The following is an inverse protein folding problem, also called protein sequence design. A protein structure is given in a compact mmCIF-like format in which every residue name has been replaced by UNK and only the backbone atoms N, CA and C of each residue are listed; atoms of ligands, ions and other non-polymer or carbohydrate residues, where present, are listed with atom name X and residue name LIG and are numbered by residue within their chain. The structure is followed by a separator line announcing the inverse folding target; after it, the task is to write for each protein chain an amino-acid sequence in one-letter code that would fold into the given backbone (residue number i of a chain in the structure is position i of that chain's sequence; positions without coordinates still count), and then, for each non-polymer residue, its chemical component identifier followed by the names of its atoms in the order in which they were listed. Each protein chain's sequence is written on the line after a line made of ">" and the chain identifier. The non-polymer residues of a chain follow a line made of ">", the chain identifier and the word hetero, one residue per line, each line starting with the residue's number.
data_IF_503998990538
#
_entry.id   IF_503998990538
#
_cell.length_a   1.000
_cell.length_b   1.000
_cell.length_c   1.000
_cell.angle_alpha   90.00
_cell.angle_beta   90.00
_cell.angle_gamma   90.00
#
_symmetry.space_group_name_H-M   'P 1'
#
loop_
_entity.id
_entity.type
_entity.pdbx_description
1 polymer ?
#
# COMPACT_ATOMS: atom_id res chain seq x y z
N UNK A 1 -20.05 -1.54 6.31
CA UNK A 1 -18.82 -0.98 6.52
C UNK A 1 -17.95 -1.07 6.84
N UNK A 2 -17.92 -2.24 7.91
CA UNK A 2 -16.70 -3.32 8.01
C UNK A 2 -15.58 -3.19 7.43
N UNK A 3 -15.92 -4.18 5.98
CA UNK A 3 -15.21 -4.05 5.26
C UNK A 3 -14.08 -3.35 4.67
N UNK A 4 -14.06 -2.14 5.36
CA UNK A 4 -13.04 -1.03 5.01
C UNK A 4 -11.68 -1.07 6.31
N UNK A 5 -11.63 -1.43 7.37
CA UNK A 5 -11.61 -1.60 8.57
C UNK A 5 -9.70 -1.86 8.34
N UNK A 6 -8.80 -1.51 8.99
CA UNK A 6 -7.64 -1.93 9.58
C UNK A 6 -7.63 -3.36 9.83
N UNK A 7 -8.20 -2.83 11.12
CA UNK A 7 -8.78 -4.24 11.92
C UNK A 7 -9.46 -5.84 10.65
N UNK A 8 -10.41 -5.53 9.63
CA UNK A 8 -10.87 -6.09 9.14
C UNK A 8 -10.01 -6.90 8.09
N UNK A 9 -9.15 -6.47 7.68
CA UNK A 9 -7.91 -6.45 7.09
C UNK A 9 -6.96 -7.54 7.48
N UNK A 10 -6.32 -6.95 9.37
CA UNK A 10 -5.52 -7.96 9.64
C UNK A 10 -6.24 -9.25 10.33
N UNK A 11 -7.89 -9.51 10.01
CA UNK A 11 -8.47 -10.29 10.81
C UNK A 11 -7.28 -12.02 9.93
N UNK A 12 -7.15 -12.18 9.05
CA UNK A 12 -6.45 -13.11 8.47
C UNK A 12 -4.56 -12.77 9.19
N UNK A 13 -4.95 -14.07 9.55
CA UNK A 13 -2.82 -14.12 10.18
C UNK A 13 -1.94 -13.99 9.25
N UNK A 14 -2.04 -14.34 7.92
CA UNK A 14 -1.47 -14.00 6.83
C UNK A 14 -1.16 -12.59 6.28
N UNK A 15 -1.85 -11.79 7.24
CA UNK A 15 -1.90 -10.53 6.36
C UNK A 15 -1.40 -9.38 7.87
N UNK A 16 -0.58 -10.29 8.84
CA UNK A 16 -0.10 -10.11 10.47
C UNK A 16 1.38 -8.80 9.73
N UNK A 17 2.25 -9.76 8.47
CA UNK A 17 3.44 -8.99 8.80
C UNK A 17 3.23 -7.93 7.61
N UNK A 18 1.68 -7.48 7.10
CA UNK A 18 1.66 -6.17 6.50
C UNK A 18 1.09 -5.31 7.33
N UNK A 19 0.19 -6.10 8.51
CA UNK A 19 0.26 -4.72 9.73
C UNK A 19 1.57 -4.36 10.58
N UNK A 20 2.73 -5.30 10.97
CA UNK A 20 3.78 -4.89 10.95
C UNK A 20 4.46 -4.04 10.25
N UNK A 21 4.41 -3.93 9.15
CA UNK A 21 5.13 -2.82 8.36
C UNK A 21 4.56 -1.74 8.34
N UNK A 22 3.08 -1.11 9.13
CA UNK A 22 2.87 -0.19 9.59
C UNK A 22 3.45 0.83 10.39
N UNK A 23 4.87 0.00 11.65
CA UNK A 23 5.28 0.01 12.58
C UNK A 23 6.80 0.20 12.34
N UNK A 24 7.37 -0.02 10.85
CA UNK A 24 8.45 -0.05 10.51
C UNK A 24 9.73 1.47 11.00
N UNK A 25 10.30 1.16 12.26
CA UNK A 25 10.40 2.39 12.13
C UNK A 25 11.65 3.16 10.76
N UNK A 26 11.42 3.80 9.98
CA UNK A 26 12.40 4.05 8.97
C UNK A 26 11.30 4.55 7.83
N UNK A 27 11.50 5.84 7.66
CA UNK A 27 10.63 6.57 6.75
C UNK A 27 10.62 6.46 5.43
N UNK A 28 11.46 5.90 4.74
CA UNK A 28 11.57 5.05 3.56
C UNK A 28 10.55 4.01 3.03
N UNK A 29 9.81 3.31 4.18
CA UNK A 29 8.85 2.24 4.11
C UNK A 29 7.72 3.23 3.93
N UNK A 30 7.26 3.27 2.88
CA UNK A 30 5.87 3.71 2.03
C UNK A 30 4.84 3.80 3.53
N UNK A 31 4.67 2.71 3.83
CA UNK A 31 3.25 2.31 4.73
C UNK A 31 3.32 3.04 5.95
N UNK A 32 4.22 2.75 6.77
CA UNK A 32 4.95 3.29 7.91
C UNK A 32 4.97 4.70 7.69
N UNK A 33 5.39 5.40 6.79
CA UNK A 33 5.60 6.33 6.89
C UNK A 33 4.24 7.24 6.63
N UNK A 34 2.86 6.43 5.66
CA UNK A 34 1.69 6.87 5.94
C UNK A 34 0.91 6.73 6.80
N UNK A 35 1.48 5.18 7.92
CA UNK A 35 0.18 5.25 8.60
C UNK A 35 0.71 6.41 9.94
N UNK A 36 2.09 5.68 10.29
CA UNK A 36 2.57 6.74 11.42
C UNK A 36 2.29 7.94 11.44
N UNK A 37 2.68 8.73 10.50
CA UNK A 37 2.40 10.43 10.15
C UNK A 37 1.00 11.30 10.31
N UNK A 38 0.05 9.96 10.17
CA UNK A 38 -1.46 10.29 9.93
C UNK A 38 -1.81 10.23 8.13
N UNK A 39 -0.80 10.49 7.30
CA UNK A 39 -1.30 10.62 6.09
C UNK A 39 -2.42 9.88 5.51
N UNK A 40 -2.72 8.81 6.05
CA UNK A 40 -4.07 8.18 5.87
C UNK A 40 -4.83 8.08 6.69
N UNK A 41 -5.96 7.50 7.33
CA UNK A 41 -6.75 7.33 8.45
C UNK A 41 -6.08 5.99 8.80
N UNK A 42 -5.78 6.04 9.94
CA UNK A 42 -5.39 4.69 10.60
C UNK A 42 -6.15 3.23 10.77
N UNK A 43 -7.70 3.70 11.30
CA UNK A 43 -8.89 2.62 11.31
C UNK A 43 -9.04 2.01 9.88
N UNK A 44 -8.57 3.16 8.25
CA UNK A 44 -8.94 2.60 6.73
C UNK A 44 -7.39 2.58 6.58
N UNK A 45 -6.26 2.29 7.08
CA UNK A 45 -5.00 2.62 6.05
C UNK A 45 -4.88 1.68 5.02
N UNK A 46 -5.40 0.11 5.40
CA UNK A 46 -5.18 -1.15 4.11
C UNK A 46 -6.45 -0.50 3.24
N UNK A 47 -7.29 0.13 3.39
CA UNK A 47 -8.44 0.19 2.32
C UNK A 47 -7.83 1.48 1.13
N UNK A 48 -7.47 2.67 2.12
CA UNK A 48 -7.02 4.06 1.87
C UNK A 48 -6.18 4.02 0.43
N UNK A 49 -5.13 2.99 0.55
CA UNK A 49 -4.09 2.77 -1.00
C UNK A 49 -4.51 1.22 -1.29
N UNK A 50 -5.31 0.28 -0.63
CA UNK A 50 -5.89 -0.59 -1.76
C UNK A 50 -7.52 -0.56 -1.76
N UNK A 51 -7.75 0.36 -2.41
CA UNK A 51 -9.54 0.99 -3.03
C UNK A 51 -10.07 0.07 -4.13
N UNK A 52 -9.13 -0.45 -4.60
CA UNK A 52 -9.61 -1.81 -5.99
C UNK A 52 -9.42 -2.96 -5.10
N UNK A 53 -9.05 -2.87 -3.98
CA UNK A 53 -9.41 -4.62 -3.16
C UNK A 53 -11.09 -4.66 -3.35
N UNK A 54 -11.64 -3.21 -2.67
CA UNK A 54 -12.62 -3.91 -1.79
C UNK A 54 -14.39 -3.52 -2.24
N UNK A 55 -14.00 -1.95 -3.20
CA UNK A 55 -15.24 -1.20 -3.68
C UNK A 55 -15.07 -0.34 -5.29
N UNK A 56 -14.09 -0.68 -6.35
CA UNK A 56 -14.27 -0.20 -7.56
C UNK A 56 -13.65 -1.79 -8.24
N UNK A 57 -13.99 -2.73 -7.88
CA UNK A 57 -13.26 -4.05 -8.83
C UNK A 57 -14.97 -4.35 -9.06
N UNK A 58 -16.49 -3.91 -8.86
CA UNK A 58 -17.35 -4.34 -9.67
C UNK A 58 -17.68 -6.07 -9.29
N UNK A 59 -17.62 -6.72 -10.21
CA UNK A 59 -17.91 -8.50 -10.08
C UNK A 59 -16.37 -9.15 -9.85
N UNK A 60 -15.16 -8.26 -10.05
CA UNK A 60 -14.08 -9.05 -10.19
C UNK A 60 -13.50 -9.21 -8.70
N UNK A 61 -13.72 -7.84 -8.14
CA UNK A 61 -13.11 -7.97 -6.73
C UNK A 61 -14.18 -9.13 -6.43
N UNK A 62 -15.53 -9.27 -5.90
CA UNK A 62 -16.26 -10.29 -5.58
C UNK A 62 -15.44 -11.85 -6.08
N UNK A 63 -14.95 -12.32 -7.05
CA UNK A 63 -14.39 -12.54 -7.59
C UNK A 63 -12.82 -13.28 -6.81
N UNK A 64 -12.27 -11.86 -6.56
CA UNK A 64 -11.24 -12.12 -6.12
C UNK A 64 -10.65 -12.54 -4.51
N UNK A 65 -11.80 -12.10 -3.92
CA UNK A 65 -12.55 -12.43 -2.31
C UNK A 65 -12.77 -14.13 -2.08
N UNK A 66 -13.60 -14.41 -3.07
CA UNK A 66 -14.09 -16.23 -3.47
C UNK A 66 -12.84 -17.03 -3.42
N UNK A 67 -11.93 -16.09 -4.47
CA UNK A 67 -10.43 -17.07 -4.87
C UNK A 67 -10.28 -16.99 -3.67
N UNK A 68 -9.08 -15.62 -2.73
CA UNK A 68 -8.88 -16.30 -1.50
C UNK A 68 -9.89 -16.87 -0.77
N UNK A 69 -10.70 -16.77 -0.28
CA UNK A 69 -11.48 -18.06 0.59
C UNK A 69 -11.16 -19.26 -0.23
N UNK A 70 -10.98 -19.68 -1.21
CA UNK A 70 -11.00 -20.94 -1.70
C UNK A 70 -9.23 -21.20 -1.47
N UNK A 71 -8.42 -20.15 -1.84
CA UNK A 71 -6.61 -21.06 -1.60
C UNK A 71 -6.57 -21.05 -0.22
N UNK A 72 -7.25 -20.30 0.43
CA UNK A 72 -7.33 -20.38 2.25
C UNK A 72 -7.69 -21.64 2.53
N UNK A 73 -8.64 -22.08 2.16
CA UNK A 73 -9.53 -23.31 2.88
C UNK A 73 -9.54 -24.50 2.00
N UNK A 74 -9.21 -24.46 1.02
CA UNK A 74 -8.85 -25.71 -0.04
C UNK A 74 -7.80 -26.24 -0.68
N UNK A 75 -6.57 -24.72 -0.46
CA UNK A 75 -5.38 -24.61 -1.46
C UNK A 75 -4.26 -24.53 -0.18
N UNK A 76 -3.21 -24.12 -0.80
CA UNK A 76 -1.87 -24.11 -0.13
C UNK A 76 -1.45 -22.22 -0.03
N UNK A 77 -1.65 -21.24 0.34
CA UNK A 77 -1.78 -20.01 0.30
C UNK A 77 -0.30 -19.66 -0.01
N UNK A 78 0.13 -18.82 -0.62
CA UNK A 78 2.04 -18.62 -0.91
C UNK A 78 2.18 -17.82 0.75
N UNK A 79 3.46 -17.88 0.67
CA UNK A 79 4.58 -16.96 1.84
C UNK A 79 3.81 -15.83 1.67
N UNK A 80 3.80 -15.11 2.89
CA UNK A 80 3.54 -13.51 2.78
C UNK A 80 4.05 -12.67 1.87
N UNK A 81 5.38 -12.74 2.01
CA UNK A 81 6.29 -12.07 1.16
C UNK A 81 6.33 -12.48 -0.35
N UNK A 82 5.77 -13.41 -0.73
CA UNK A 82 5.07 -13.90 -1.75
C UNK A 82 4.15 -13.58 -2.54
N UNK A 83 3.18 -12.67 -1.86
CA UNK A 83 1.98 -12.61 -2.20
C UNK A 83 2.17 -11.04 -2.87
N UNK A 84 1.68 -10.96 -4.39
CA UNK A 84 1.66 -10.16 -5.30
C UNK A 84 0.26 -9.43 -6.14
N UNK A 85 0.25 -8.18 -6.44
CA UNK A 85 -0.89 -7.27 -6.37
C UNK A 85 -1.13 -8.38 -7.99
N UNK A 86 -2.32 -8.74 -8.57
CA UNK A 86 -2.28 -9.64 -9.67
C UNK A 86 -2.23 -8.44 -10.82
N UNK A 87 -2.29 -7.09 -10.77
CA UNK A 87 -1.63 -6.00 -11.61
C UNK A 87 -0.88 -5.01 -11.01
N UNK A 88 -0.16 -4.40 -12.11
CA UNK A 88 0.87 -3.30 -11.83
C UNK A 88 -0.12 -2.52 -10.53
N UNK A 89 0.12 -1.51 -9.55
CA UNK A 89 -0.16 -0.47 -8.82
C UNK A 89 -0.49 0.86 -9.61
N UNK A 90 -1.68 1.25 -9.60
CA UNK A 90 -2.20 2.15 -10.30
C UNK A 90 -1.50 3.64 -9.74
N UNK A 91 -0.87 4.70 -9.79
CA UNK A 91 -0.33 5.77 -9.91
C UNK A 91 -1.72 6.22 -9.44
N UNK A 92 -3.16 6.67 -9.43
CA UNK A 92 -4.48 6.84 -9.31
C UNK A 92 -4.52 6.95 -8.23
N UNK A 93 -4.13 6.23 -7.11
CA UNK A 93 -4.26 5.45 -5.89
C UNK A 93 -3.35 6.75 -4.79
N UNK A 94 -2.23 6.77 -4.98
CA UNK A 94 -1.30 8.12 -5.01
C UNK A 94 -2.33 9.22 -4.68
N UNK A 95 -2.59 9.29 -6.32
CA UNK A 95 -3.11 10.92 -6.78
C UNK A 95 -4.13 11.58 -5.59
N UNK A 96 -4.98 10.20 -5.47
CA UNK A 96 -6.44 10.87 -4.21
C UNK A 96 -5.90 11.51 -3.56
N UNK A 97 -4.39 11.73 -2.63
CA UNK A 97 -4.16 12.13 -1.91
C UNK A 97 -3.10 13.71 -2.33
N UNK A 98 -2.05 13.00 -3.45
CA UNK A 98 -0.94 13.39 -3.99
C UNK A 98 -1.54 14.57 -4.84
N UNK A 99 -2.67 14.71 -5.57
CA UNK A 99 -3.01 15.51 -7.33
C UNK A 99 -3.18 17.04 -6.03
N UNK A 100 -2.66 17.84 -6.79
CA UNK A 100 -2.97 19.35 -6.80
C UNK A 100 -2.03 19.68 -4.68
N UNK A 101 -1.34 18.65 -4.00
CA UNK A 101 -0.56 18.57 -3.01
C UNK A 101 0.65 19.40 -3.44
N UNK A 102 0.97 20.99 -2.60
CA UNK A 102 2.24 21.72 -3.10
C UNK A 102 3.08 20.72 -2.66
N UNK A 103 3.24 19.71 -1.82
CA UNK A 103 4.57 19.03 -1.70
C UNK A 103 4.81 18.23 -3.04
N UNK A 104 3.70 18.07 -3.71
CA UNK A 104 3.63 16.56 -4.85
C UNK A 104 4.09 17.71 -5.90
N UNK A 105 3.36 18.71 -6.27
CA UNK A 105 3.33 19.52 -7.43
C UNK A 105 5.02 20.47 -7.67
N UNK A 106 5.44 20.88 -6.21
CA UNK A 106 6.47 21.58 -6.68
C UNK A 106 7.85 20.88 -6.00
N UNK A 107 7.45 19.58 -5.81
CA UNK A 107 8.97 18.78 -5.38
C UNK A 107 9.83 18.27 -6.46
N UNK A 108 10.97 18.92 -5.72
CA UNK A 108 12.40 18.98 -6.54
C UNK A 108 12.48 17.67 -7.48
N UNK A 109 12.22 16.22 -6.96
CA UNK A 109 12.22 14.74 -7.74
C UNK A 109 11.12 14.84 -8.59
N UNK A 110 10.23 15.51 -8.32
CA UNK A 110 8.93 15.27 -9.24
C UNK A 110 9.18 16.02 -10.76
N UNK A 111 9.91 17.18 -10.11
CA UNK A 111 9.98 18.62 -11.13
C UNK A 111 11.57 19.28 -11.93
N UNK A 112 12.33 18.24 -11.47
CA UNK A 112 13.59 18.04 -11.71
C UNK A 112 13.67 17.48 -13.42
N UNK A 113 12.90 17.03 -13.72
CA UNK A 113 12.72 16.37 -15.00
C UNK A 113 11.15 17.05 -15.54
N UNK A 114 11.26 17.80 -16.44
CA UNK A 114 9.20 18.74 -16.89
C UNK A 114 8.73 17.37 -16.81
N UNK A 115 9.14 15.91 -18.17
CA UNK A 115 8.19 14.94 -18.79
C UNK A 115 8.06 13.93 -17.31
N UNK A 116 8.34 14.19 -16.19
CA UNK A 116 8.62 13.24 -15.53
C UNK A 116 7.17 13.56 -14.30
N UNK A 117 6.89 14.50 -13.29
CA UNK A 117 5.61 14.86 -13.30
C UNK A 117 4.08 14.48 -14.34
N UNK A 118 4.48 15.05 -15.62
CA UNK A 118 3.21 14.11 -16.63
C UNK A 118 3.25 13.16 -16.36
N UNK A 119 4.74 12.03 -16.42
CA UNK A 119 4.00 10.92 -16.78
C UNK A 119 4.03 10.14 -15.83
N UNK A 120 4.16 10.41 -14.38
CA UNK A 120 3.36 10.12 -12.97
C UNK A 120 1.83 10.24 -13.01
N UNK A 121 1.34 11.15 -13.36
CA UNK A 121 -0.03 12.14 -13.12
C UNK A 121 -0.42 11.02 -14.57
N UNK A 122 -0.24 10.71 -15.34
CA UNK A 122 -0.54 9.54 -17.02
C UNK A 122 -0.54 7.90 -16.26
N UNK A 123 0.43 7.41 -15.49
CA UNK A 123 0.45 6.58 -15.01
C UNK A 123 1.51 5.77 -15.61
N UNK A 124 2.35 6.59 -16.43
CA UNK A 124 3.24 5.95 -17.49
C UNK A 124 4.48 5.89 -17.09
N UNK A 125 4.88 6.48 -15.38
CA UNK A 125 6.44 5.90 -14.54
C UNK A 125 5.58 5.61 -13.38
N UNK A 126 5.83 4.10 -12.89
CA UNK A 126 5.63 4.31 -11.37
C UNK A 126 5.75 4.92 -10.22
N UNK A 127 4.59 5.64 -9.29
CA UNK A 127 5.04 6.19 -8.21
C UNK A 127 6.15 4.92 -6.87
N UNK A 128 5.64 3.75 -7.13
CA UNK A 128 6.35 2.68 -6.23
C UNK A 128 8.01 2.05 -7.49
N UNK A 129 8.45 2.19 -8.26
CA UNK A 129 9.54 1.90 -8.67
C UNK A 129 10.88 2.22 -7.91
N UNK A 130 11.45 1.57 -8.37
CA UNK A 130 13.08 1.89 -7.64
C UNK A 130 13.64 2.77 -7.94
N UNK A 131 13.92 3.31 -6.72
CA UNK A 131 14.51 5.17 -6.95
C UNK A 131 13.51 5.91 -6.29
N UNK A 132 11.99 5.38 -6.49
CA UNK A 132 10.83 6.50 -5.98
C UNK A 132 10.50 6.18 -4.60
N UNK A 133 9.40 5.79 -4.33
CA UNK A 133 8.62 5.18 -3.01
C UNK A 133 8.64 3.75 -3.33
N UNK A 134 10.08 2.91 -4.02
CA UNK A 134 9.94 1.54 -3.84
C UNK A 134 9.70 0.69 -2.62
N UNK A 135 10.35 1.25 -1.49
CA UNK A 135 10.42 0.21 -0.40
C UNK A 135 8.47 0.07 0.46
N UNK A 136 7.61 -0.48 -0.14
CA UNK A 136 6.48 -0.50 0.16
C UNK A 136 6.15 -0.90 1.98
N UNK A 137 5.75 -2.69 1.74
CA UNK A 137 5.91 -3.26 2.87
C UNK A 137 6.67 -4.28 3.16
N UNK A 138 7.78 -4.82 2.39
CA UNK A 138 8.92 -5.41 2.40
C UNK A 138 9.09 -6.44 3.68
N UNK A 139 8.20 -6.68 3.17
CA UNK A 139 7.75 -8.21 4.42
C UNK A 139 8.79 -9.23 4.79
N UNK A 140 9.62 -9.44 3.26
CA UNK A 140 10.53 -10.62 3.75
C UNK A 140 11.77 -10.36 4.78
N UNK A 141 12.28 -8.90 4.49
CA UNK A 141 13.05 -8.16 5.33
C UNK A 141 12.85 -7.32 6.80
N UNK A 142 11.11 -7.45 7.25
CA UNK A 142 11.03 -7.59 8.27
C UNK A 142 11.58 -7.97 10.06
N UNK A 143 11.95 -9.21 9.80
CA UNK A 143 12.32 -9.89 10.67
C UNK A 143 14.07 -8.70 11.47
N UNK A 144 13.91 -8.04 10.60
CA UNK A 144 16.13 -7.67 10.96
C UNK A 144 15.17 -5.92 10.75
N UNK A 145 13.97 -5.74 11.09
CA UNK A 145 13.20 -4.27 11.11
C UNK A 145 13.15 -3.41 12.42
N UNK A 146 13.69 -2.41 12.65
CA UNK A 146 13.07 -1.63 13.76
C UNK A 146 12.33 -1.46 14.09
N UNK A 147 11.03 -1.23 14.78
CA UNK A 147 9.35 -1.03 14.62
C UNK A 147 9.37 0.04 15.78
N UNK A 148 8.82 1.18 15.53
CA UNK A 148 8.48 2.61 16.16
C UNK A 148 7.14 1.99 17.04
N UNK A 149 7.25 2.56 18.50
CA UNK A 149 6.58 2.07 19.74
C UNK A 149 5.67 3.36 20.12
N UNK A 150 5.72 4.54 19.28
CA UNK A 150 5.12 6.31 19.96
C UNK A 150 6.01 6.94 20.53
N UNK A 151 5.34 7.90 20.57
CA UNK A 151 6.22 8.85 21.32
C UNK A 151 6.20 8.74 22.45
N UNK A 152 7.72 8.88 23.91
CA UNK A 152 7.40 8.70 24.63
C UNK A 152 6.68 10.13 25.81
#
# INVERSE_FOLDING_TARGET
>A
EHAKSTEFCLSCHIMEPYGKSLRVDDPQHLAAAHFQNHRVPANEACYTCHTNYAMFGGIKAKFGGLRHIYVYYLGTPPAPENIKLYEPYNNRECLHCHAGARSFEEGAVHTADPDLLPALKANKTSCISSGCHGVVHDVASLKNAKFWKGGN
#
